data_IF_434655019171
#
_entry.id   IF_434655019171
#
_cell.length_a   1.000
_cell.length_b   1.000
_cell.length_c   1.000
_cell.angle_alpha   90.00
_cell.angle_beta   90.00
_cell.angle_gamma   90.00
#
_symmetry.space_group_name_H-M   'P 1'
#
loop_
_entity.id
_entity.type
_entity.pdbx_description
1 polymer ?
#
# COMPACT_ATOMS: atom_id res chain seq x y z
N UNK A 1 -22.74 48.73 60.99
CA UNK A 1 -22.90 47.00 60.51
C UNK A 1 -22.81 46.84 58.96
N UNK A 2 -21.60 47.49 58.47
CA UNK A 2 -20.71 47.33 57.33
C UNK A 2 -19.98 46.33 57.15
N UNK A 3 -19.08 45.59 58.38
CA UNK A 3 -17.57 45.44 58.15
C UNK A 3 -18.01 43.82 58.45
N UNK A 4 -18.80 43.23 58.42
CA UNK A 4 -19.13 41.67 58.30
C UNK A 4 -19.44 41.30 57.05
N UNK A 5 -19.64 42.46 56.14
CA UNK A 5 -19.48 41.97 54.23
C UNK A 5 -18.15 42.06 53.64
N UNK A 6 -17.75 42.61 54.01
CA UNK A 6 -16.51 42.60 52.94
C UNK A 6 -15.23 41.71 54.24
N UNK A 7 -15.48 40.96 55.24
CA UNK A 7 -15.10 40.16 55.71
C UNK A 7 -15.16 38.78 55.37
N UNK A 8 -16.81 38.36 55.00
CA UNK A 8 -17.56 37.06 54.37
C UNK A 8 -17.07 37.34 52.57
N UNK A 9 -17.12 38.27 52.25
CA UNK A 9 -16.64 38.37 50.60
C UNK A 9 -15.16 38.45 50.77
N UNK A 10 -13.95 38.26 51.50
CA UNK A 10 -12.59 38.15 51.61
C UNK A 10 -12.77 36.59 51.68
N UNK A 11 -13.08 35.77 52.93
CA UNK A 11 -13.37 34.57 53.29
C UNK A 11 -13.71 33.65 52.02
N UNK A 12 -15.03 33.99 51.50
CA UNK A 12 -15.49 32.94 50.28
C UNK A 12 -14.46 33.07 48.69
N UNK A 13 -14.09 34.65 48.77
CA UNK A 13 -12.93 34.21 47.24
C UNK A 13 -11.74 33.36 47.82
N UNK A 14 -10.61 33.53 49.53
CA UNK A 14 -10.03 32.77 49.89
C UNK A 14 -10.32 31.13 49.69
N UNK A 15 -11.62 30.64 50.15
CA UNK A 15 -12.17 29.29 49.88
C UNK A 15 -12.00 29.57 48.52
N UNK A 16 -12.69 29.59 47.64
CA UNK A 16 -12.62 29.81 46.21
C UNK A 16 -11.26 29.14 45.68
N UNK A 17 -10.23 30.47 45.85
CA UNK A 17 -8.91 29.95 45.56
C UNK A 17 -8.16 28.78 46.39
N UNK A 18 -8.84 28.72 47.22
CA UNK A 18 -8.17 26.95 47.87
C UNK A 18 -8.98 25.77 47.06
N UNK A 19 -9.94 26.00 46.91
CA UNK A 19 -10.81 24.94 46.03
C UNK A 19 -9.94 24.58 44.79
N UNK A 20 -10.05 25.90 44.25
CA UNK A 20 -9.02 25.74 42.69
C UNK A 20 -7.80 25.36 42.65
N UNK A 21 -6.68 25.51 43.59
CA UNK A 21 -5.63 25.31 44.33
C UNK A 21 -5.36 23.69 44.06
N UNK A 22 -6.11 23.16 45.65
CA UNK A 22 -6.48 21.74 45.42
C UNK A 22 -6.91 21.14 43.94
N UNK A 23 -7.95 21.01 43.61
CA UNK A 23 -8.24 20.58 42.11
C UNK A 23 -7.18 20.62 40.92
N UNK A 24 -6.23 21.69 40.62
CA UNK A 24 -5.48 22.07 40.21
C UNK A 24 -4.06 21.06 40.39
N UNK A 25 -4.14 20.65 41.77
CA UNK A 25 -3.25 19.75 42.64
C UNK A 25 -3.47 18.77 42.64
N UNK A 26 -4.42 18.00 42.50
CA UNK A 26 -5.21 16.87 42.24
C UNK A 26 -4.70 16.31 40.69
N UNK A 27 -4.99 17.56 39.63
CA UNK A 27 -4.92 16.84 38.64
C UNK A 27 -3.61 16.55 38.15
N UNK A 28 -2.42 17.78 38.78
CA UNK A 28 -0.54 17.63 38.41
C UNK A 28 -0.66 16.41 38.71
N UNK A 29 -0.68 16.20 39.85
CA UNK A 29 -0.50 14.61 40.66
C UNK A 29 -0.93 12.98 39.59
N UNK A 30 -2.59 13.47 39.14
CA UNK A 30 -3.00 12.24 38.48
C UNK A 30 -2.19 12.35 37.51
N UNK A 31 -1.88 13.25 36.47
CA UNK A 31 -0.75 13.42 35.59
C UNK A 31 0.22 12.76 35.38
N UNK A 32 1.22 13.10 36.80
CA UNK A 32 2.45 12.64 36.78
C UNK A 32 2.30 11.25 37.37
N UNK A 33 1.84 10.73 37.85
CA UNK A 33 1.13 9.22 37.92
C UNK A 33 1.08 7.97 36.96
N UNK A 34 0.20 9.05 36.10
CA UNK A 34 0.10 7.99 34.50
C UNK A 34 1.30 8.02 34.07
N UNK A 35 2.09 9.24 34.08
CA UNK A 35 3.80 9.05 33.35
C UNK A 35 4.96 8.35 33.97
N UNK A 36 4.92 8.65 35.14
CA UNK A 36 5.98 8.22 36.30
C UNK A 36 6.43 6.70 35.66
N UNK A 37 5.84 5.79 35.05
CA UNK A 37 6.29 4.18 35.08
C UNK A 37 6.61 4.43 33.47
N UNK A 38 6.03 5.53 32.57
CA UNK A 38 6.33 5.45 31.52
C UNK A 38 7.73 6.46 31.06
N UNK A 39 8.32 7.11 32.03
CA UNK A 39 9.50 7.93 31.80
C UNK A 39 10.54 6.87 31.29
N UNK A 40 11.28 7.54 29.90
CA UNK A 40 12.25 6.96 29.82
C UNK A 40 13.84 6.85 30.68
N UNK A 41 14.77 6.09 30.52
CA UNK A 41 15.44 5.64 31.57
C UNK A 41 16.49 7.51 31.14
N UNK A 42 16.25 7.98 32.73
CA UNK A 42 16.89 9.27 32.97
C UNK A 42 15.97 10.05 33.11
N UNK A 43 14.69 9.78 33.51
CA UNK A 43 13.56 10.41 34.06
C UNK A 43 12.76 11.34 33.30
N UNK A 44 12.83 11.59 31.75
CA UNK A 44 12.24 12.51 30.83
C UNK A 44 10.82 11.59 30.45
N UNK A 45 9.92 11.98 30.40
CA UNK A 45 8.68 11.36 29.76
C UNK A 45 8.21 12.47 28.42
N UNK A 46 8.16 11.54 27.89
CA UNK A 46 6.98 12.56 26.32
C UNK A 46 5.30 12.00 26.60
N UNK A 47 4.63 13.43 26.75
CA UNK A 47 3.38 13.31 26.31
C UNK A 47 3.03 13.83 25.37
N UNK A 48 1.47 13.42 24.30
CA UNK A 48 1.58 13.62 23.37
C UNK A 48 0.04 15.11 23.90
N UNK A 49 0.36 15.98 23.22
CA UNK A 49 -0.68 16.74 23.54
C UNK A 49 -1.76 16.78 21.90
N UNK A 50 -2.73 16.22 22.75
CA UNK A 50 -3.61 15.97 21.39
C UNK A 50 -4.24 14.39 21.37
N UNK A 51 -5.03 13.87 20.47
CA UNK A 51 -5.97 12.82 20.30
C UNK A 51 -6.44 12.67 19.07
N UNK A 52 -7.07 11.95 18.45
CA UNK A 52 -7.69 11.51 16.97
C UNK A 52 -8.63 12.36 16.68
N UNK A 53 -7.70 13.39 15.97
CA UNK A 53 -9.18 14.79 15.56
C UNK A 53 -8.99 15.93 16.31
N UNK A 54 -8.12 15.87 17.62
CA UNK A 54 -8.64 16.70 18.52
C UNK A 54 -7.71 18.45 17.71
N UNK A 55 -8.29 19.42 17.62
CA UNK A 55 -7.72 20.72 17.31
C UNK A 55 -6.16 20.81 18.70
N UNK A 56 -5.29 22.29 18.07
CA UNK A 56 -4.29 22.01 18.76
C UNK A 56 -5.17 23.09 19.71
N UNK A 57 -4.89 23.22 21.33
CA UNK A 57 -5.25 24.19 22.47
C UNK A 57 -5.62 25.48 22.09
N UNK A 58 -6.57 25.99 22.05
CA UNK A 58 -7.13 27.66 21.75
C UNK A 58 -6.15 28.38 21.70
N UNK A 59 -5.45 28.53 22.86
CA UNK A 59 -4.87 29.05 24.09
C UNK A 59 -3.36 28.49 24.41
N UNK A 60 -2.26 27.79 23.10
CA UNK A 60 -1.48 27.33 23.47
C UNK A 60 -0.59 28.25 24.85
N UNK A 61 -0.18 28.38 26.11
CA UNK A 61 1.00 29.33 27.11
C UNK A 61 1.67 29.71 25.96
N UNK A 62 2.23 30.57 25.78
CA UNK A 62 3.90 30.50 24.80
C UNK A 62 4.87 29.93 25.91
N UNK A 63 5.27 29.10 26.11
CA UNK A 63 6.58 28.93 27.04
C UNK A 63 6.27 27.45 27.43
N UNK A 64 4.80 26.92 26.84
CA UNK A 64 4.44 25.89 28.28
C UNK A 64 3.72 25.72 29.17
N UNK A 65 2.84 24.58 29.30
CA UNK A 65 2.16 24.51 30.84
C UNK A 65 3.53 24.87 31.99
N UNK A 66 3.86 26.29 32.58
CA UNK A 66 4.19 26.29 33.34
C UNK A 66 3.85 26.08 34.86
N UNK A 67 4.08 24.76 35.05
CA UNK A 67 3.38 24.17 36.19
C UNK A 67 3.93 24.73 37.95
N UNK A 68 5.23 25.93 37.28
CA UNK A 68 5.92 25.96 38.75
C UNK A 68 5.06 27.29 39.27
N UNK A 69 4.27 27.66 38.43
CA UNK A 69 3.18 28.81 38.62
C UNK A 69 1.91 28.18 39.96
N UNK A 70 2.51 27.09 40.32
CA UNK A 70 1.70 26.46 41.68
C UNK A 70 2.18 26.01 42.69
N UNK A 71 2.69 26.68 43.71
CA UNK A 71 2.91 26.44 44.63
C UNK A 71 2.75 25.17 45.40
N UNK A 72 3.51 23.93 45.97
CA UNK A 72 3.19 22.71 45.92
C UNK A 72 2.43 21.75 45.41
N UNK A 73 2.60 22.17 44.17
CA UNK A 73 1.99 20.97 43.21
C UNK A 73 2.79 20.10 42.90
N UNK A 74 4.03 19.99 42.79
CA UNK A 74 5.22 19.62 41.56
C UNK A 74 6.05 19.59 43.04
N UNK A 75 6.49 18.41 43.43
CA UNK A 75 7.69 18.46 44.16
C UNK A 75 8.58 19.03 43.29
N UNK A 76 9.98 20.12 43.81
CA UNK A 76 10.32 21.09 42.96
C UNK A 76 11.43 19.93 42.20
N UNK A 77 11.32 19.06 42.10
CA UNK A 77 12.13 18.00 41.05
C UNK A 77 11.38 17.86 39.87
N UNK A 78 10.39 18.35 39.07
CA UNK A 78 10.37 18.25 38.31
C UNK A 78 9.55 19.21 37.36
N UNK A 79 9.91 19.30 36.17
CA UNK A 79 10.02 20.36 35.14
C UNK A 79 8.95 19.76 33.61
N UNK A 80 7.82 20.99 33.44
CA UNK A 80 7.22 20.28 32.06
C UNK A 80 7.58 21.47 31.52
N UNK A 81 8.24 21.29 29.66
CA UNK A 81 8.19 22.21 28.58
C UNK A 81 7.79 21.67 27.86
N UNK A 82 7.00 22.58 27.13
CA UNK A 82 6.35 22.22 25.57
C UNK A 82 7.06 22.54 24.40
N UNK A 83 6.82 21.37 23.68
CA UNK A 83 8.55 20.79 22.90
C UNK A 83 8.14 20.38 21.65
N UNK A 84 8.78 20.32 21.17
CA UNK A 84 8.77 19.22 19.74
C UNK A 84 9.32 17.46 19.69
N UNK A 85 9.40 16.80 19.32
CA UNK A 85 9.62 15.51 19.17
C UNK A 85 11.05 15.43 18.75
N UNK A 86 11.80 16.73 18.01
CA UNK A 86 13.15 17.28 17.81
C UNK A 86 14.14 17.30 18.90
N UNK A 87 13.18 18.42 19.83
CA UNK A 87 14.11 18.30 21.01
C UNK A 87 13.97 17.87 21.99
N UNK A 88 12.75 16.70 22.34
CA UNK A 88 12.55 15.49 23.20
C UNK A 88 13.77 14.37 22.58
N UNK A 89 13.78 14.42 21.35
CA UNK A 89 14.70 13.60 20.98
C UNK A 89 16.52 13.69 21.01
N UNK A 90 16.51 14.88 20.78
CA UNK A 90 18.20 15.82 21.24
C UNK A 90 18.14 15.53 22.88
N UNK A 91 17.32 15.77 23.58
CA UNK A 91 17.38 15.37 25.47
C UNK A 91 17.48 14.13 26.06
N UNK A 92 17.02 13.35 25.26
CA UNK A 92 17.20 11.63 25.28
C UNK A 92 18.79 11.20 24.79
N UNK A 93 19.11 11.66 23.78
CA UNK A 93 20.31 11.37 22.90
C UNK A 93 21.57 11.21 23.89
N UNK A 94 21.72 12.59 24.50
CA UNK A 94 22.24 13.04 25.52
C UNK A 94 22.99 12.33 26.74
N UNK A 95 21.60 11.60 27.08
CA UNK A 95 21.77 10.42 28.36
C UNK A 95 22.03 9.16 27.79
N UNK A 96 23.11 8.65 28.07
CA UNK A 96 23.55 7.57 27.55
C UNK A 96 22.52 6.30 28.52
N UNK A 97 21.85 5.67 27.45
CA UNK A 97 21.01 5.02 28.43
C UNK A 97 20.70 3.92 26.52
N UNK A 98 21.11 2.63 26.72
CA UNK A 98 20.26 1.46 26.11
C UNK A 98 19.23 1.42 25.72
N UNK A 99 18.83 1.30 24.07
CA UNK A 99 17.87 0.74 23.75
C UNK A 99 16.77 -0.62 24.64
N UNK A 100 15.94 0.03 25.44
CA UNK A 100 15.09 -1.17 26.03
C UNK A 100 14.30 -1.87 24.99
N UNK A 101 14.46 -3.28 24.78
CA UNK A 101 13.74 -4.03 24.40
C UNK A 101 12.47 -4.07 24.84
N UNK A 102 11.15 -4.09 23.97
CA UNK A 102 9.96 -4.10 24.24
C UNK A 102 9.16 -5.42 23.77
N UNK A 103 8.58 -6.18 24.17
CA UNK A 103 7.85 -7.38 23.88
C UNK A 103 6.69 -6.41 23.94
N UNK A 104 5.78 -6.09 22.20
CA UNK A 104 5.01 -5.96 21.80
C UNK A 104 4.24 -6.68 22.47
N UNK A 105 3.43 -6.95 22.87
CA UNK A 105 2.09 -7.38 23.46
C UNK A 105 1.03 -7.21 22.70
N UNK A 106 0.50 -7.94 21.52
CA UNK A 106 -0.63 -8.06 20.87
C UNK A 106 -1.50 -8.27 21.47
N UNK A 107 -2.50 -7.96 22.68
CA UNK A 107 -3.38 -8.29 23.44
C UNK A 107 -4.46 -7.94 22.87
N UNK A 108 -4.86 -7.49 21.68
CA UNK A 108 -6.00 -7.47 20.60
C UNK A 108 -5.48 -7.94 19.04
N UNK A 109 -5.67 -9.19 18.80
CA UNK A 109 -5.34 -9.70 17.33
C UNK A 109 -6.36 -8.90 15.98
N UNK A 110 -5.49 -7.27 15.64
CA UNK A 110 -6.54 -6.68 14.96
C UNK A 110 -5.99 -7.27 13.70
N UNK A 111 -5.77 -8.15 13.39
CA UNK A 111 -5.20 -9.15 12.09
C UNK A 111 -6.89 -8.91 11.33
N UNK A 112 -7.30 -9.09 11.18
CA UNK A 112 -8.43 -9.14 9.95
C UNK A 112 -8.31 -7.81 8.94
N UNK A 113 -7.64 -7.28 9.49
CA UNK A 113 -7.54 -5.81 7.88
C UNK A 113 -6.68 -6.38 7.08
N UNK A 114 -5.88 -6.70 6.86
CA UNK A 114 -5.07 -7.79 6.42
C UNK A 114 -6.02 -8.36 4.73
N UNK A 115 -6.95 -9.29 5.15
CA UNK A 115 -7.94 -9.26 4.11
C UNK A 115 -9.41 -8.24 4.23
N UNK A 116 -9.18 -7.20 4.69
CA UNK A 116 -10.36 -6.53 4.97
C UNK A 116 -10.34 -5.36 3.24
N UNK A 117 -11.43 -5.49 2.45
CA UNK A 117 -11.63 -4.76 1.28
C UNK A 117 -10.33 -5.18 0.26
N UNK A 118 -10.76 -6.61 -0.51
CA UNK A 118 -9.14 -6.60 -1.01
C UNK A 118 -9.15 -6.32 -2.41
N UNK A 119 -10.36 -5.44 -2.89
CA UNK A 119 -10.16 -5.15 -4.51
C UNK A 119 -8.95 -3.66 -3.86
N UNK A 120 -9.00 -3.07 -3.02
CA UNK A 120 -8.36 -1.89 -2.71
C UNK A 120 -6.96 -2.29 -2.93
N UNK A 121 -6.50 -3.01 -1.72
CA UNK A 121 -5.18 -4.00 -1.78
C UNK A 121 -4.96 -3.95 -2.95
N UNK A 122 -5.79 -4.97 -3.85
CA UNK A 122 -5.06 -5.39 -5.32
C UNK A 122 -4.58 -4.38 -6.00
N UNK A 123 -5.39 -3.15 -6.17
CA UNK A 123 -5.67 -1.79 -7.11
C UNK A 123 -4.02 -1.36 -6.16
N UNK A 124 -3.99 -1.16 -5.29
CA UNK A 124 -2.99 -0.27 -4.36
C UNK A 124 -1.66 -1.21 -4.79
N UNK A 125 -1.66 -2.76 -4.85
CA UNK A 125 -0.35 -3.23 -5.44
C UNK A 125 -0.07 -3.32 -7.60
N UNK A 126 -0.90 -3.02 -7.38
CA UNK A 126 -1.02 -2.84 -9.04
C UNK A 126 -0.45 -1.67 -8.91
N UNK A 127 -0.81 -0.57 -8.68
CA UNK A 127 -0.22 0.52 -9.26
C UNK A 127 0.56 0.92 -8.74
N UNK A 128 1.34 0.99 -7.56
CA UNK A 128 2.29 0.87 -6.96
C UNK A 128 3.24 0.10 -8.06
N UNK A 129 2.95 -1.28 -8.13
CA UNK A 129 4.32 -1.67 -9.35
C UNK A 129 4.15 -1.27 -10.71
N UNK A 130 2.84 -0.63 -11.34
CA UNK A 130 3.50 0.10 -12.80
C UNK A 130 3.88 1.25 -12.33
N UNK A 131 3.94 2.00 -11.41
CA UNK A 131 4.41 3.29 -11.52
C UNK A 131 5.90 3.18 -11.18
N UNK A 132 6.23 2.02 -10.46
CA UNK A 132 7.81 2.14 -9.71
C UNK A 132 8.39 1.40 -11.69
N UNK A 133 7.72 0.51 -12.55
CA UNK A 133 7.87 -0.11 -13.64
C UNK A 133 8.29 1.14 -14.80
N UNK A 134 7.75 2.44 -14.69
CA UNK A 134 7.14 3.38 -15.21
C UNK A 134 8.41 4.81 -15.17
N UNK A 135 8.95 4.76 -13.64
CA UNK A 135 9.86 5.26 -13.32
C UNK A 135 11.21 4.86 -13.56
N UNK A 136 11.00 3.15 -13.45
CA UNK A 136 12.33 2.85 -13.74
C UNK A 136 13.10 2.93 -15.30
N UNK A 137 11.67 2.74 -15.79
CA UNK A 137 11.90 2.42 -17.22
C UNK A 137 12.16 4.44 -17.63
N UNK A 138 11.86 4.75 -17.61
CA UNK A 138 11.91 6.66 -17.63
C UNK A 138 13.31 6.62 -16.93
N UNK A 139 14.00 6.34 -16.47
CA UNK A 139 15.16 6.95 -15.74
C UNK A 139 16.16 5.97 -16.90
N UNK A 140 16.06 5.10 -17.31
CA UNK A 140 16.88 4.33 -17.99
C UNK A 140 16.67 4.73 -19.31
N UNK A 141 15.77 5.12 -19.85
CA UNK A 141 15.72 5.82 -21.16
C UNK A 141 16.17 7.19 -21.02
N UNK A 142 16.27 7.97 -19.99
CA UNK A 142 16.88 9.13 -19.65
C UNK A 142 18.59 9.29 -19.53
N UNK A 143 19.11 7.92 -18.87
CA UNK A 143 20.89 7.80 -19.15
C UNK A 143 20.86 7.45 -19.90
N UNK A 144 20.52 6.60 -21.06
CA UNK A 144 20.35 6.18 -22.74
C UNK A 144 20.27 7.65 -23.94
N UNK A 145 19.82 8.45 -23.53
CA UNK A 145 19.39 9.76 -24.37
C UNK A 145 18.55 9.42 -25.06
N UNK A 146 17.60 8.17 -24.75
CA UNK A 146 16.64 7.90 -25.42
C UNK A 146 15.32 8.54 -25.59
N UNK A 147 15.34 9.34 -24.55
CA UNK A 147 14.20 10.42 -24.44
C UNK A 147 13.95 12.19 -24.40
N UNK A 148 13.40 12.90 -24.98
CA UNK A 148 13.57 14.05 -25.28
C UNK A 148 13.25 14.89 -24.06
N UNK A 149 13.42 15.96 -23.78
CA UNK A 149 13.15 16.90 -22.33
C UNK A 149 11.60 16.70 -22.63
N UNK A 150 10.83 17.18 -23.49
CA UNK A 150 9.43 17.04 -23.43
C UNK A 150 8.56 15.91 -23.51
N UNK A 151 9.50 14.79 -23.87
CA UNK A 151 9.06 13.25 -23.72
C UNK A 151 8.85 12.70 -21.86
N UNK A 152 10.30 13.57 -21.43
CA UNK A 152 10.76 12.86 -20.66
C UNK A 152 9.45 13.69 -19.19
N UNK A 153 9.33 15.13 -19.72
CA UNK A 153 8.65 15.90 -18.47
C UNK A 153 7.11 15.28 -18.83
N UNK A 154 6.22 15.08 -20.08
CA UNK A 154 5.13 14.55 -20.02
C UNK A 154 4.97 12.76 -19.20
N UNK A 155 6.27 11.89 -19.78
CA UNK A 155 6.36 10.83 -18.42
C UNK A 155 5.93 11.27 -16.91
N UNK A 156 7.10 12.11 -16.40
CA UNK A 156 6.86 12.92 -14.76
C UNK A 156 5.87 13.41 -14.63
N UNK A 157 5.25 13.94 -15.41
CA UNK A 157 3.62 13.84 -15.16
C UNK A 157 2.74 13.39 -14.85
N UNK A 158 2.52 12.60 -15.86
CA UNK A 158 1.63 11.00 -15.48
C UNK A 158 2.44 10.16 -14.07
N UNK A 159 3.73 9.89 -14.00
CA UNK A 159 4.02 9.54 -12.89
C UNK A 159 4.02 10.37 -11.70
N UNK A 160 3.59 11.33 -11.70
CA UNK A 160 3.63 12.49 -10.44
C UNK A 160 1.88 12.22 -9.91
N UNK A 161 1.04 12.35 -11.28
CA UNK A 161 -0.69 12.06 -11.03
C UNK A 161 -0.91 10.82 -10.66
N UNK A 162 -0.65 9.69 -10.85
CA UNK A 162 -0.20 8.44 -10.22
C UNK A 162 -0.27 8.17 -8.64
N UNK A 163 0.58 9.23 -8.55
CA UNK A 163 1.41 8.96 -6.90
C UNK A 163 0.99 9.70 -6.35
N UNK A 164 0.56 10.93 -7.16
CA UNK A 164 -0.60 11.96 -6.02
C UNK A 164 -1.71 11.70 -5.53
N UNK A 165 -2.15 10.17 -6.27
CA UNK A 165 -3.71 9.79 -6.32
C UNK A 165 -3.10 8.90 -5.19
N UNK A 166 -2.23 7.90 -5.31
CA UNK A 166 -1.81 6.71 -4.65
C UNK A 166 -1.46 7.08 -3.21
N UNK A 167 -0.45 8.05 -2.89
CA UNK A 167 0.15 7.89 -1.39
C UNK A 167 -1.03 8.60 -0.45
N UNK A 168 -1.97 9.30 -0.84
CA UNK A 168 -3.24 9.33 0.62
C UNK A 168 -3.96 8.19 0.77
N UNK A 169 -4.49 6.85 0.16
CA UNK A 169 -4.70 6.20 -0.18
C UNK A 169 -4.21 5.05 0.42
N UNK A 170 -2.99 5.11 0.92
CA UNK A 170 -1.95 4.58 2.40
C UNK A 170 -1.92 4.67 3.93
N UNK A 171 -3.07 5.94 3.25
CA UNK A 171 -3.47 6.17 5.04
C UNK A 171 -3.81 4.87 6.08
N UNK A 172 -3.41 4.58 6.96
CA UNK A 172 -3.63 3.35 7.88
C UNK A 172 -5.08 2.72 7.93
N UNK A 173 -5.82 4.27 7.64
CA UNK A 173 -7.59 3.70 7.81
C UNK A 173 -8.04 3.66 6.55
N UNK A 174 -7.16 3.82 5.08
CA UNK A 174 -7.53 3.62 3.99
C UNK A 174 -6.95 2.39 3.65
N UNK A 175 -5.93 2.01 3.87
CA UNK A 175 -4.93 1.09 2.81
C UNK A 175 -5.75 -0.65 3.65
N UNK A 176 -5.76 -0.29 5.03
CA UNK A 176 -6.39 -1.38 5.88
C UNK A 176 -7.72 -1.59 5.87
N UNK A 177 -8.79 -0.86 5.16
CA UNK A 177 -9.96 -1.45 5.34
C UNK A 177 -10.87 -1.24 6.23
N UNK A 178 -10.19 -0.35 7.22
CA UNK A 178 -11.13 -0.35 8.61
C UNK A 178 -11.67 0.97 8.71
N UNK A 179 -11.96 1.97 7.53
CA UNK A 179 -12.72 3.03 7.93
C UNK A 179 -14.35 2.78 7.16
N UNK A 180 -15.26 3.39 7.41
CA UNK A 180 -16.74 3.32 6.99
C UNK A 180 -17.18 3.26 5.69
N UNK A 181 -17.92 2.17 5.25
CA UNK A 181 -18.47 2.05 3.68
C UNK A 181 -18.42 3.54 3.05
N UNK A 182 -19.11 4.52 3.85
CA UNK A 182 -19.12 5.71 3.29
C UNK A 182 -17.67 6.44 2.59
N UNK A 183 -16.59 5.99 3.18
CA UNK A 183 -15.31 6.15 3.04
C UNK A 183 -14.70 5.28 1.11
N UNK A 184 -15.17 4.72 1.63
CA UNK A 184 -14.85 3.63 0.36
C UNK A 184 -15.87 3.86 -0.84
N UNK A 185 -17.16 3.62 -0.65
CA UNK A 185 -17.97 3.50 -1.71
C UNK A 185 -19.01 5.07 -1.44
N UNK A 186 -18.70 5.57 -1.95
CA UNK A 186 -19.46 7.28 -1.87
C UNK A 186 -21.16 6.72 -2.37
N UNK A 187 -21.10 5.51 -2.76
CA UNK A 187 -22.19 5.25 -3.22
C UNK A 187 -24.13 5.67 -2.64
N UNK A 188 -24.00 6.92 -2.92
CA UNK A 188 -25.66 7.73 -2.34
C UNK A 188 -25.57 8.60 -2.75
N UNK A 189 -26.82 9.38 -3.47
CA UNK A 189 -27.43 10.33 -4.56
C UNK A 189 -27.22 11.91 -3.57
N UNK A 190 -26.33 11.66 -2.37
CA UNK A 190 -25.85 13.15 -1.87
C UNK A 190 -24.23 13.83 -1.87
N UNK A 191 -23.96 12.88 -2.81
CA UNK A 191 -22.16 13.19 -3.59
C UNK A 191 -22.25 13.19 -4.69
N UNK A 192 -23.72 12.95 -5.08
CA UNK A 192 -23.48 13.06 -6.37
C UNK A 192 -23.53 14.23 -7.62
N UNK A 193 -23.64 15.56 -6.52
CA UNK A 193 -23.44 17.05 -6.87
C UNK A 193 -21.94 17.11 -7.02
N UNK A 194 -21.09 16.68 -6.45
CA UNK A 194 -20.08 17.25 -6.27
C UNK A 194 -18.69 16.24 -7.00
N UNK A 195 -19.23 14.82 -6.68
CA UNK A 195 -18.63 13.73 -7.37
C UNK A 195 -18.45 13.44 -8.79
N UNK A 196 -19.71 14.00 -9.55
CA UNK A 196 -19.91 13.96 -10.83
C UNK A 196 -19.48 15.02 -11.61
N UNK A 197 -17.65 15.10 -11.50
CA UNK A 197 -16.77 16.18 -12.39
C UNK A 197 -16.11 15.15 -13.18
N UNK A 198 -17.41 14.78 -14.71
CA UNK A 198 -16.05 13.88 -16.03
C UNK A 198 -15.16 14.67 -15.74
N UNK A 199 -14.40 14.01 -15.59
CA UNK A 199 -13.14 15.10 -15.64
C UNK A 199 -12.86 16.32 -14.29
N UNK A 200 -12.24 16.46 -13.33
CA UNK A 200 -11.67 17.05 -12.84
C UNK A 200 -10.54 18.13 -13.45
N UNK A 201 -11.49 19.44 -13.73
CA UNK A 201 -10.63 20.31 -14.17
C UNK A 201 -8.71 19.99 -13.65
N UNK A 202 -8.11 20.62 -14.11
CA UNK A 202 -6.80 19.92 -14.44
C UNK A 202 -6.62 21.04 -12.32
N UNK A 203 -6.32 20.06 -11.51
CA UNK A 203 -6.44 21.09 -9.92
C UNK A 203 -7.92 20.53 -8.99
N UNK A 204 -8.44 19.89 -9.50
CA UNK A 204 -9.96 18.92 -9.15
C UNK A 204 -8.89 18.18 -7.79
N UNK A 205 -9.76 18.10 -6.65
CA UNK A 205 -9.41 17.38 -5.48
C UNK A 205 -10.24 16.17 -6.12
N UNK A 206 -8.89 15.24 -5.69
CA UNK A 206 -9.53 14.03 -6.28
C UNK A 206 -9.58 12.79 -5.42
N UNK A 207 -9.73 13.62 -4.25
CA UNK A 207 -9.80 12.79 -2.68
C UNK A 207 -11.55 12.62 -2.15
N UNK A 208 -12.68 13.36 -3.04
CA UNK A 208 -13.88 13.15 -3.05
C UNK A 208 -14.58 11.64 -3.52
N UNK A 209 -13.78 11.03 -4.15
CA UNK A 209 -14.16 9.64 -5.36
C UNK A 209 -14.46 8.33 -4.34
N UNK A 210 -14.21 8.79 -2.98
CA UNK A 210 -14.40 7.55 -2.56
C UNK A 210 -13.06 6.44 -2.42
N UNK A 211 -12.34 5.56 -1.56
CA UNK A 211 -11.24 5.08 -1.81
C UNK A 211 -11.38 4.19 -2.74
N UNK A 212 -12.41 3.46 -2.85
CA UNK A 212 -12.25 2.56 -3.79
C UNK A 212 -12.25 2.99 -5.03
N UNK A 213 -13.07 3.84 -5.91
CA UNK A 213 -12.75 4.79 -6.94
C UNK A 213 -11.65 5.06 -7.28
N UNK A 214 -10.78 5.83 -5.99
CA UNK A 214 -9.44 6.71 -6.70
C UNK A 214 -8.82 5.66 -6.71
N UNK A 215 -8.52 4.30 -5.85
CA UNK A 215 -7.54 3.26 -6.70
C UNK A 215 -7.73 2.71 -7.71
N UNK A 216 -8.81 2.39 -8.02
CA UNK A 216 -9.15 1.80 -9.54
C UNK A 216 -8.49 3.43 -10.57
N UNK A 217 -8.77 4.28 -10.40
CA UNK A 217 -8.40 5.49 -10.77
C UNK A 217 -6.88 5.92 -11.07
N UNK A 218 -6.25 5.33 -9.88
CA UNK A 218 -4.70 5.21 -9.89
C UNK A 218 -4.29 3.88 -10.32
N UNK A 219 -4.40 3.15 -10.65
CA UNK A 219 -4.58 2.03 -11.88
C UNK A 219 -4.45 2.35 -12.97
N UNK A 220 -5.67 2.74 -13.42
CA UNK A 220 -5.56 3.79 -14.87
C UNK A 220 -4.56 4.71 -15.01
N UNK A 221 -4.38 5.59 -14.11
CA UNK A 221 -3.52 6.94 -14.26
C UNK A 221 -1.61 5.37 -14.47
N UNK A 222 -1.50 4.99 -13.41
CA UNK A 222 -0.38 4.19 -13.36
C UNK A 222 -0.02 2.96 -14.61
N UNK A 223 -1.61 2.52 -15.45
CA UNK A 223 -0.92 1.82 -16.48
C UNK A 223 -0.78 2.39 -17.28
N UNK A 224 -1.85 4.17 -17.59
CA UNK A 224 -1.25 5.05 -18.45
C UNK A 224 0.38 5.52 -18.87
N UNK A 225 0.75 5.65 -17.55
CA UNK A 225 1.86 6.39 -17.07
C UNK A 225 3.13 5.04 -17.77
N UNK A 226 2.78 3.63 -17.27
CA UNK A 226 3.76 2.45 -17.76
C UNK A 226 3.10 2.26 -19.18
N UNK A 227 2.78 2.65 -20.15
CA UNK A 227 2.30 2.33 -21.49
C UNK A 227 2.83 3.30 -22.04
N UNK A 228 2.87 4.57 -21.82
CA UNK A 228 3.46 5.75 -22.39
C UNK A 228 4.96 5.75 -22.18
N UNK A 229 5.57 5.17 -21.29
CA UNK A 229 7.07 4.74 -21.35
C UNK A 229 7.25 3.47 -21.87
N UNK A 230 6.85 2.44 -21.98
CA UNK A 230 6.67 1.04 -23.47
C UNK A 230 6.72 1.94 -24.53
N UNK A 231 5.75 2.24 -24.47
CA UNK A 231 5.63 3.12 -25.82
C UNK A 231 6.86 4.12 -26.63
N UNK A 232 7.62 5.12 -25.36
CA UNK A 232 8.24 5.46 -25.78
C UNK A 232 9.33 4.85 -26.00
N UNK A 233 10.18 3.61 -25.63
CA UNK A 233 11.24 2.54 -25.47
C UNK A 233 10.63 1.92 -26.92
N UNK A 234 9.49 1.79 -27.10
CA UNK A 234 9.14 0.51 -28.43
C UNK A 234 9.90 1.48 -30.00
N UNK A 235 9.37 3.01 -29.71
CA UNK A 235 9.50 3.86 -30.35
C UNK A 235 11.30 3.98 -31.23
N UNK A 236 11.96 3.75 -29.62
CA UNK A 236 13.18 4.65 -29.99
C UNK A 236 14.21 2.75 -30.26
N UNK A 237 13.80 2.13 -31.03
CA UNK A 237 14.21 0.63 -31.54
C UNK A 237 14.24 0.67 -32.58
N UNK A 238 15.17 0.60 -33.38
CA UNK A 238 15.39 0.37 -35.19
C UNK A 238 14.58 -0.87 -35.07
N UNK A 239 13.29 -0.38 -36.31
CA UNK A 239 13.20 -1.97 -37.08
C UNK A 239 12.92 -1.61 -38.30
N UNK A 240 12.99 -2.31 -39.38
CA UNK A 240 12.70 -2.49 -41.09
C UNK A 240 11.92 -3.38 -40.67
N UNK A 241 10.14 -2.57 -41.23
CA UNK A 241 8.95 -3.39 -41.75
C UNK A 241 9.07 -5.14 -42.13
N UNK A 242 8.94 -5.87 -41.74
CA UNK A 242 8.75 -6.74 -42.70
C UNK A 242 7.19 -7.37 -42.59
N UNK A 243 6.74 -8.20 -44.16
CA UNK A 243 5.80 -8.88 -44.49
C UNK A 243 5.08 -9.90 -43.25
N UNK A 244 4.28 -10.17 -42.20
CA UNK A 244 4.11 -10.68 -41.57
C UNK A 244 4.62 -10.71 -40.32
N UNK A 245 5.69 -10.20 -40.37
CA UNK A 245 5.69 -9.96 -38.94
C UNK A 245 5.51 -8.58 -37.85
N UNK A 246 4.83 -8.97 -36.62
CA UNK A 246 5.09 -7.88 -35.78
C UNK A 246 5.98 -8.26 -34.44
N UNK A 247 6.80 -7.09 -34.31
CA UNK A 247 7.66 -6.80 -33.41
C UNK A 247 6.91 -6.27 -32.44
N UNK A 248 7.32 -7.05 -30.98
CA UNK A 248 6.77 -7.01 -30.25
C UNK A 248 8.33 -6.60 -28.76
N UNK A 249 8.16 -5.74 -28.17
CA UNK A 249 9.26 -5.35 -27.25
C UNK A 249 8.73 -5.90 -25.75
N UNK A 250 9.81 -6.52 -25.23
CA UNK A 250 9.03 -7.07 -23.59
C UNK A 250 10.28 -6.41 -23.17
N UNK A 251 9.68 -5.53 -21.74
CA UNK A 251 11.21 -5.64 -20.88
C UNK A 251 10.71 -6.16 -19.39
N UNK A 252 11.98 -6.07 -19.13
CA UNK A 252 12.35 -7.07 -17.55
C UNK A 252 12.48 -5.61 -16.60
N UNK A 253 11.37 -5.67 -15.92
CA UNK A 253 11.14 -4.50 -15.11
C UNK A 253 12.32 -5.21 -13.15
N UNK A 254 12.41 -5.98 -13.54
CA UNK A 254 12.88 -6.38 -12.40
C UNK A 254 14.50 -6.44 -11.86
N UNK A 255 14.84 -6.33 -10.63
CA UNK A 255 15.94 -6.40 -10.42
C UNK A 255 16.84 -7.46 -10.59
N UNK A 256 16.63 -8.21 -10.70
CA UNK A 256 17.57 -9.78 -11.28
C UNK A 256 16.97 -10.39 -13.32
N UNK A 257 17.62 -11.38 -12.68
CA UNK A 257 17.12 -12.08 -14.38
C UNK A 257 16.21 -13.50 -14.17
N UNK A 258 15.43 -13.25 -14.97
CA UNK A 258 14.44 -14.44 -14.89
C UNK A 258 14.53 -15.53 -15.07
N UNK A 259 15.48 -16.55 -14.78
CA UNK A 259 16.04 -17.89 -14.98
C UNK A 259 15.93 -19.21 -15.93
N UNK A 260 14.99 -18.85 -16.64
CA UNK A 260 14.02 -19.55 -17.67
C UNK A 260 13.57 -19.10 -19.14
N UNK A 261 12.00 -18.65 -18.68
CA UNK A 261 11.26 -17.95 -19.33
C UNK A 261 10.42 -17.53 -18.79
N UNK A 262 10.39 -15.90 -19.20
CA UNK A 262 9.05 -15.18 -18.85
C UNK A 262 7.87 -15.46 -19.51
N UNK A 263 6.40 -15.29 -18.69
CA UNK A 263 5.34 -15.51 -19.06
C UNK A 263 4.83 -14.07 -19.73
N UNK A 264 4.56 -13.66 -20.66
CA UNK A 264 3.83 -12.84 -21.42
C UNK A 264 2.94 -12.50 -21.54
N UNK A 265 1.86 -11.63 -21.14
CA UNK A 265 0.42 -11.63 -21.42
C UNK A 265 0.17 -10.31 -22.66
N UNK A 266 -0.23 -10.15 -23.82
CA UNK A 266 -0.43 -9.01 -24.34
C UNK A 266 -1.86 -9.43 -25.32
N UNK A 267 -2.27 -8.17 -25.50
CA UNK A 267 -3.52 -7.88 -26.67
C UNK A 267 -2.93 -8.51 -27.45
N UNK A 268 -3.93 -8.89 -28.91
CA UNK A 268 -3.97 -9.89 -29.61
C UNK A 268 -4.34 -8.50 -31.03
N UNK A 269 -3.04 -8.69 -31.71
CA UNK A 269 -3.20 -7.48 -32.97
C UNK A 269 -4.54 -7.82 -33.77
N UNK A 270 -5.23 -9.11 -33.99
CA UNK A 270 -5.47 -9.73 -35.18
C UNK A 270 -6.91 -9.38 -34.13
N UNK A 271 -6.95 -9.36 -33.07
CA UNK A 271 -8.40 -9.26 -32.46
C UNK A 271 -8.98 -10.72 -32.35
N UNK A 272 -8.06 -11.70 -32.92
CA UNK A 272 -8.22 -13.23 -32.70
C UNK A 272 -8.51 -13.91 -33.68
N UNK A 273 -8.17 -13.54 -34.77
CA UNK A 273 -8.25 -13.86 -36.42
C UNK A 273 -7.15 -14.19 -36.89
N UNK A 274 -5.84 -14.02 -36.16
CA UNK A 274 -4.78 -14.69 -36.90
C UNK A 274 -3.76 -15.95 -35.79
N UNK A 275 -3.36 -17.00 -36.44
CA UNK A 275 -2.26 -17.46 -35.85
C UNK A 275 -0.94 -17.07 -35.71
N UNK A 276 -0.24 -17.14 -34.85
CA UNK A 276 0.96 -16.83 -34.36
C UNK A 276 2.16 -17.71 -33.93
N UNK A 277 3.12 -17.71 -34.45
CA UNK A 277 4.46 -18.14 -33.66
C UNK A 277 5.30 -16.79 -33.04
N UNK A 278 6.14 -17.25 -31.82
CA UNK A 278 6.84 -15.75 -31.47
C UNK A 278 8.37 -16.94 -31.82
N UNK A 279 8.91 -15.67 -32.05
CA UNK A 279 10.19 -16.05 -32.53
C UNK A 279 11.05 -14.80 -31.55
N UNK A 280 11.71 -16.04 -30.92
CA UNK A 280 13.34 -15.00 -29.94
C UNK A 280 14.75 -15.63 -30.00
N UNK A 281 15.36 -14.58 -30.47
CA UNK A 281 16.67 -15.18 -30.98
C UNK A 281 16.85 -15.83 -31.97
N UNK A 282 15.65 -16.31 -32.90
CA UNK A 282 15.53 -16.74 -34.27
C UNK A 282 15.38 -18.40 -33.64
N UNK A 283 14.65 -18.29 -32.89
CA UNK A 283 14.15 -19.42 -32.12
C UNK A 283 12.46 -19.40 -31.99
N UNK A 284 11.70 -20.64 -32.97
CA UNK A 284 10.14 -20.65 -32.90
C UNK A 284 9.99 -20.88 -31.43
N UNK A 285 8.97 -20.40 -30.71
CA UNK A 285 8.03 -20.49 -29.54
C UNK A 285 6.99 -20.71 -29.88
N UNK A 286 6.14 -21.08 -28.45
CA UNK A 286 4.40 -21.11 -28.47
C UNK A 286 3.74 -19.99 -27.97
N UNK A 287 2.60 -19.82 -29.08
CA UNK A 287 2.04 -18.57 -28.56
C UNK A 287 0.90 -19.54 -28.26
N UNK A 288 0.41 -18.79 -27.11
CA UNK A 288 -1.10 -19.71 -26.89
C UNK A 288 -2.15 -18.49 -26.60
N UNK A 289 -3.78 -18.73 -26.55
CA UNK A 289 -4.21 -17.83 -26.13
C UNK A 289 -4.99 -18.20 -24.51
N UNK A 290 -4.68 -16.82 -23.85
CA UNK A 290 -5.59 -17.10 -22.69
C UNK A 290 -7.24 -16.99 -22.49
N UNK A 291 -8.16 -17.12 -21.56
CA UNK A 291 -9.26 -17.52 -21.41
C UNK A 291 -10.03 -16.27 -22.33
N UNK A 292 -9.17 -15.18 -21.88
CA UNK A 292 -9.98 -13.78 -22.63
C UNK A 292 -9.40 -12.93 -23.61
N UNK A 293 -8.47 -14.07 -24.31
CA UNK A 293 -8.10 -13.94 -25.92
C UNK A 293 -7.18 -13.21 -25.78
N UNK A 294 -6.54 -12.57 -25.20
CA UNK A 294 -4.86 -12.34 -24.91
C UNK A 294 -3.92 -13.49 -25.69
N UNK A 295 -2.92 -12.94 -26.06
CA UNK A 295 -1.58 -13.77 -26.33
C UNK A 295 -0.63 -14.13 -25.29
N UNK A 296 -0.48 -15.15 -24.91
CA UNK A 296 0.79 -15.53 -23.80
C UNK A 296 1.77 -15.84 -24.70
N UNK A 297 3.12 -15.71 -24.41
CA UNK A 297 4.02 -15.59 -25.13
C UNK A 297 5.35 -16.32 -24.40
N UNK A 298 6.29 -16.93 -24.77
CA UNK A 298 7.35 -17.67 -23.99
C UNK A 298 8.71 -16.45 -24.64
N UNK A 299 9.22 -16.09 -23.65
CA UNK A 299 10.57 -15.03 -23.55
C UNK A 299 11.34 -15.57 -22.69
N UNK A 300 12.58 -16.66 -23.28
CA UNK A 300 13.74 -16.94 -22.89
C UNK A 300 14.68 -16.04 -22.56
N UNK A 301 15.59 -16.16 -20.98
CA UNK A 301 16.68 -15.35 -20.95
C UNK A 301 16.16 -13.96 -20.93
N UNK A 302 15.14 -13.43 -19.90
CA UNK A 302 15.16 -12.28 -19.80
C UNK A 302 16.21 -11.81 -18.75
N UNK A 303 17.42 -10.39 -19.00
CA UNK A 303 18.28 -10.27 -17.99
C UNK A 303 17.65 -9.22 -17.29
N UNK A 304 18.12 -8.99 -15.71
CA UNK A 304 17.66 -7.82 -15.26
C UNK A 304 17.65 -6.37 -16.17
N UNK A 305 16.22 -5.28 -16.05
CA UNK A 305 16.35 -4.10 -16.88
C UNK A 305 16.80 -4.15 -18.03
N UNK A 306 16.71 -5.26 -18.64
CA UNK A 306 16.75 -4.95 -19.90
C UNK A 306 15.46 -5.57 -20.84
N UNK A 307 15.27 -5.19 -21.91
CA UNK A 307 14.51 -5.46 -23.04
C UNK A 307 14.73 -6.78 -24.13
N UNK A 308 14.10 -7.25 -24.34
CA UNK A 308 14.29 -8.27 -25.87
C UNK A 308 13.27 -7.52 -26.62
N UNK A 309 13.29 -7.68 -28.08
CA UNK A 309 12.78 -7.43 -29.20
C UNK A 309 12.61 -9.18 -29.86
N UNK A 310 10.85 -9.46 -29.58
CA UNK A 310 10.51 -10.59 -29.71
C UNK A 310 9.39 -10.62 -31.29
N UNK A 311 9.62 -11.30 -31.79
CA UNK A 311 8.48 -11.15 -33.48
C UNK A 311 7.46 -11.80 -33.61
N UNK A 312 6.41 -11.87 -33.55
CA UNK A 312 5.10 -12.56 -33.83
C UNK A 312 4.68 -12.48 -35.25
N UNK A 313 5.51 -13.74 -35.94
CA UNK A 313 5.37 -14.23 -37.20
C UNK A 313 3.87 -14.58 -37.60
N UNK A 314 2.74 -14.02 -38.24
CA UNK A 314 1.70 -14.80 -38.80
C UNK A 314 2.03 -16.02 -39.42
N UNK A 315 1.48 -16.88 -39.06
CA UNK A 315 1.23 -18.44 -39.66
C UNK A 315 0.52 -19.66 -39.16
N UNK A 316 1.17 -20.92 -39.21
CA UNK A 316 0.26 -21.93 -38.85
C UNK A 316 0.47 -21.96 -37.37
N UNK A 317 -0.39 -22.19 -36.42
CA UNK A 317 0.35 -22.25 -35.09
C UNK A 317 1.61 -23.32 -34.56
N UNK A 318 2.14 -23.14 -34.11
CA UNK A 318 3.05 -24.23 -33.35
C UNK A 318 2.04 -25.36 -33.26
N UNK A 319 2.34 -26.86 -33.60
CA UNK A 319 2.22 -28.00 -33.29
C UNK A 319 1.59 -28.41 -31.65
N UNK A 320 0.36 -28.97 -32.03
CA UNK A 320 -0.33 -28.66 -30.66
C UNK A 320 0.09 -28.66 -29.19
N UNK A 321 -0.39 -27.77 -28.46
CA UNK A 321 -0.38 -28.29 -26.81
C UNK A 321 -1.13 -29.53 -26.98
N UNK A 322 -0.57 -30.77 -26.20
CA UNK A 322 -1.43 -31.77 -25.96
C UNK A 322 -2.49 -31.13 -24.71
N UNK A 323 -3.82 -30.48 -24.74
CA UNK A 323 -4.21 -30.43 -23.83
C UNK A 323 -3.81 -31.79 -22.58
N UNK A 324 -3.36 -30.99 -21.47
CA UNK A 324 -3.71 -32.05 -20.24
C UNK A 324 -5.30 -31.94 -19.98
N UNK A 325 -5.92 -33.34 -19.81
CA UNK A 325 -7.04 -33.36 -19.82
C UNK A 325 -7.91 -33.13 -18.72
N UNK A 326 -8.82 -32.21 -18.43
CA UNK A 326 -9.45 -32.35 -16.76
C UNK A 326 -10.02 -33.78 -17.12
N UNK A 327 -9.73 -34.85 -16.10
CA UNK A 327 -10.92 -36.08 -15.70
C UNK A 327 -12.15 -35.78 -15.25
N UNK A 328 -13.01 -36.07 -15.08
CA UNK A 328 -14.73 -35.59 -14.38
C UNK A 328 -14.71 -35.45 -13.33
N UNK A 329 -13.58 -35.79 -12.34
CA UNK A 329 -13.46 -36.28 -10.79
C UNK A 329 -12.52 -34.69 -10.46
N UNK A 330 -11.32 -35.03 -11.08
CA UNK A 330 -10.16 -34.21 -10.79
C UNK A 330 -9.36 -34.02 -11.97
N UNK A 331 -8.73 -32.71 -11.37
CA UNK A 331 -7.55 -32.12 -12.24
C UNK A 331 -5.83 -31.86 -11.73
N UNK A 332 -5.10 -33.06 -12.52
CA UNK A 332 -4.00 -32.41 -11.80
C UNK A 332 -2.76 -31.93 -13.10
N UNK A 333 -2.03 -31.14 -12.21
CA UNK A 333 -1.02 -30.42 -12.41
C UNK A 333 -0.13 -31.04 -12.42
N UNK A 334 1.13 -31.07 -12.67
CA UNK A 334 2.24 -31.45 -12.31
C UNK A 334 3.50 -31.01 -12.80
N UNK A 335 4.97 -30.38 -12.58
CA UNK A 335 5.49 -30.38 -12.93
C UNK A 335 7.11 -30.54 -11.79
N UNK A 336 7.94 -30.34 -12.49
CA UNK A 336 9.60 -30.63 -11.52
C UNK A 336 9.69 -29.90 -10.41
N UNK A 337 8.71 -28.79 -9.98
CA UNK A 337 8.53 -27.94 -8.77
C UNK A 337 7.31 -27.80 -8.33
N UNK A 338 5.66 -27.83 -8.77
CA UNK A 338 4.90 -28.72 -8.07
C UNK A 338 3.87 -29.65 -8.78
N UNK A 339 3.21 -30.15 -7.83
CA UNK A 339 1.98 -30.92 -8.06
C UNK A 339 0.52 -30.59 -7.16
N UNK A 340 0.15 -30.41 -8.41
CA UNK A 340 -1.83 -29.75 -7.77
C UNK A 340 -2.25 -30.58 -8.03
N UNK A 341 -3.49 -31.41 -7.25
CA UNK A 341 -4.76 -31.50 -7.71
C UNK A 341 -6.06 -30.54 -7.11
N UNK A 342 -6.78 -30.61 -7.93
CA UNK A 342 -8.03 -30.25 -7.85
C UNK A 342 -9.30 -31.16 -7.84
N UNK A 343 -9.88 -31.01 -6.96
CA UNK A 343 -11.34 -32.01 -6.61
C UNK A 343 -12.26 -31.96 -7.09
N UNK A 344 -13.11 -31.96 -7.81
CA UNK A 344 -14.51 -31.85 -8.88
C UNK A 344 -15.64 -32.13 -7.12
N UNK A 345 -15.60 -32.94 -6.33
CA UNK A 345 -16.13 -33.25 -5.34
C UNK A 345 -16.46 -32.51 -3.99
N UNK A 346 -15.07 -31.62 -4.48
CA UNK A 346 -14.69 -30.65 -3.21
C UNK A 346 -15.22 -28.94 -4.21
N UNK A 347 -16.06 -29.09 -5.36
CA UNK A 347 -16.26 -27.93 -5.57
C UNK A 347 -15.03 -27.18 -6.54
N UNK A 348 -13.99 -28.66 -7.41
CA UNK A 348 -12.76 -27.98 -7.29
C UNK A 348 -12.02 -27.31 -6.79
N UNK A 349 -12.47 -27.41 -5.43
CA UNK A 349 -11.15 -27.64 -4.15
C UNK A 349 -10.07 -27.89 -4.34
N UNK A 350 -8.74 -27.06 -3.94
CA UNK A 350 -7.15 -27.83 -3.81
C UNK A 350 -6.84 -29.45 -2.64
N UNK A 351 -7.36 -30.25 -3.62
CA UNK A 351 -6.79 -31.78 -2.33
C UNK A 351 -5.37 -31.86 -2.20
N UNK A 352 -4.45 -31.64 -3.19
CA UNK A 352 -3.44 -31.24 -2.89
C UNK A 352 -2.37 -30.46 -3.51
N UNK A 353 -1.75 -29.68 -2.54
CA UNK A 353 -0.81 -28.76 -3.16
C UNK A 353 0.47 -28.64 -2.56
N UNK A 354 1.69 -29.23 -3.44
CA UNK A 354 2.87 -29.46 -3.14
C UNK A 354 3.54 -28.56 -4.01
N UNK A 355 4.94 -27.75 -3.06
CA UNK A 355 5.57 -26.90 -4.21
C UNK A 355 6.78 -27.37 -3.57
N UNK A 356 8.10 -27.88 -4.15
CA UNK A 356 9.21 -28.24 -3.82
C UNK A 356 8.93 -29.85 -3.38
N UNK A 357 9.21 -29.79 -1.79
CA UNK A 357 9.19 -31.05 -0.87
C UNK A 357 8.18 -30.69 0.06
N UNK A 358 7.06 -29.44 0.12
CA UNK A 358 5.93 -29.27 1.19
C UNK A 358 5.22 -29.42 0.93
N UNK A 359 4.26 -29.71 1.50
CA UNK A 359 2.76 -29.99 1.82
C UNK A 359 2.35 -28.67 2.24
N UNK A 360 1.37 -27.98 1.35
CA UNK A 360 1.04 -26.88 1.61
C UNK A 360 -0.73 -27.39 2.09
N UNK A 361 -1.60 -28.28 1.63
CA UNK A 361 -2.42 -28.68 2.26
C UNK A 361 -3.11 -29.63 3.77
N UNK A 362 -3.05 -29.16 4.50
CA UNK A 362 -3.64 -30.05 5.70
C UNK A 362 -4.36 -31.75 4.98
N UNK A 363 -3.49 -32.55 5.66
CA UNK A 363 -4.45 -33.72 5.10
C UNK A 363 -5.41 -33.72 5.78
N UNK A 364 -6.75 -34.25 4.55
CA UNK A 364 -8.14 -34.39 5.15
C UNK A 364 -9.15 -32.90 5.09
N UNK A 365 -8.38 -31.66 4.59
CA UNK A 365 -9.43 -30.49 4.86
C UNK A 365 -8.66 -29.95 3.04
N UNK A 366 -9.43 -29.78 2.69
CA UNK A 366 -10.07 -28.94 1.18
C UNK A 366 -9.50 -27.03 1.47
N UNK A 367 -8.23 -26.93 0.79
CA UNK A 367 -7.38 -25.57 1.04
C UNK A 367 -8.21 -24.39 0.87
N UNK A 368 -9.11 -24.34 0.30
CA UNK A 368 -10.22 -23.29 0.35
C UNK A 368 -11.26 -22.82 1.09
N UNK A 369 -11.11 -24.01 2.30
CA UNK A 369 -11.95 -23.99 3.21
C UNK A 369 -10.86 -23.03 4.28
N UNK A 370 -10.98 -21.99 4.11
CA UNK A 370 -10.46 -21.02 5.13
C UNK A 370 -11.45 -20.70 6.35
N UNK A 371 -10.86 -21.70 7.16
CA UNK A 371 -11.25 -21.94 8.79
C UNK A 371 -11.06 -21.18 9.70
N UNK A 372 -11.87 -20.00 10.01
CA UNK A 372 -11.21 -19.07 10.62
C UNK A 372 -11.60 -19.63 12.00
N UNK A 373 -10.71 -20.42 12.41
CA UNK A 373 -10.71 -21.51 14.09
C UNK A 373 -10.58 -20.06 14.93
N UNK A 374 -11.36 -19.78 15.82
CA UNK A 374 -11.98 -19.22 17.07
C UNK A 374 -11.19 -20.37 18.28
N UNK A 375 -10.00 -20.36 18.71
CA UNK A 375 -9.36 -21.12 19.69
C UNK A 375 -10.35 -20.78 20.51
N UNK A 376 -11.97 -21.55 20.90
CA UNK A 376 -11.90 -21.44 22.06
C UNK A 376 -11.55 -22.63 22.86
N UNK A 377 -10.06 -22.48 23.91
CA UNK A 377 -9.95 -23.10 24.99
C UNK A 377 -8.66 -22.31 25.51
N UNK A 378 -8.76 -22.06 27.00
CA UNK A 378 -8.97 -22.76 27.85
C UNK A 378 -9.72 -21.88 29.18
#
# INVERSE_FOLDING_TARGET
>A
MEGNGLINVISSVLEANRENLSKIAQRGTLFLDQYVDCAWPGGTAFATQGGDWEYPAANPVPGGYNWTGVPGLFDSNVTGKLTTFAEYYDTLMKTPTAIRDFTLFAENYYTGYFASRPQLKINHYEAAQLLLGAEVLGSIMKVYNAVTPAVEAELQRKIKEGWHLLVPSSHHDFVAGTAPDSVYDCGGSQCFTQCNIPNPPPGGVLDSYGQLNMSSQTVALARDAMNAALAHLSATIPWTPQPNIVPVVVFNQLGHDLPNTAIVEMDDPSGGTAAYEVVVDGIPGLVQRSWDGKLLLQVPRMQSMAYKVVHLRLGSPAPPFTPQPINDSTFNFRNSAVSLTLVRDLEWAIGNLIIGSKSYVLPGAPANHIGIQCSTSQ
#
